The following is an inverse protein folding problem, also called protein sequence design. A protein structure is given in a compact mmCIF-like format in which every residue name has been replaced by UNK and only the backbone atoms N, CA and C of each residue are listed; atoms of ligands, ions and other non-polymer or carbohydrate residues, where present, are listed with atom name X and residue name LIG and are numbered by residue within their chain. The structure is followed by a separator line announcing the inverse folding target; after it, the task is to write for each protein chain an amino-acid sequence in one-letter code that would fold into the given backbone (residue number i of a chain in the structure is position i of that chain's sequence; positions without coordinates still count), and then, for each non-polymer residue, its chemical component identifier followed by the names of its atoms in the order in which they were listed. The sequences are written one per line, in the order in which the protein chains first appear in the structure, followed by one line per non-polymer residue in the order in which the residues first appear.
data_IF_910949596315
#
_entry.id   IF_910949596315
#
_cell.length_a   1.000
_cell.length_b   1.000
_cell.length_c   1.000
_cell.angle_alpha   90.00
_cell.angle_beta   90.00
_cell.angle_gamma   90.00
#
_symmetry.space_group_name_H-M   'P 1'
#
loop_
_entity.id
_entity.type
_entity.pdbx_description
1 polymer ?
#
# COMPACT_ATOMS: atom_id res chain seq x y z
N UNK A 1 31.43 -25.80 -0.11
CA UNK A 1 30.34 -26.21 1.49
C UNK A 1 29.17 -25.03 1.66
N UNK A 2 28.06 -25.72 0.74
CA UNK A 2 26.94 -24.53 1.08
C UNK A 2 26.75 -24.18 2.23
N UNK A 3 26.33 -23.25 2.56
CA UNK A 3 25.84 -22.64 3.74
C UNK A 3 24.23 -22.62 3.46
N UNK A 4 23.77 -23.31 4.54
CA UNK A 4 22.17 -23.80 3.91
C UNK A 4 21.56 -22.50 5.10
N UNK A 5 20.79 -21.77 3.28
CA UNK A 5 20.31 -20.61 4.05
C UNK A 5 19.11 -20.99 5.17
N UNK A 6 19.56 -20.39 6.11
CA UNK A 6 18.17 -20.29 6.95
C UNK A 6 16.98 -19.67 6.74
N UNK A 7 16.30 -20.73 6.82
CA UNK A 7 14.54 -20.48 6.78
C UNK A 7 14.02 -19.37 7.11
N UNK A 8 13.47 -18.18 6.34
CA UNK A 8 12.67 -17.02 6.40
C UNK A 8 12.18 -17.49 7.51
N UNK A 9 11.47 -16.50 8.25
CA UNK A 9 10.33 -16.40 9.30
C UNK A 9 9.00 -14.86 9.17
N UNK A 10 8.56 -14.60 9.71
CA UNK A 10 7.70 -13.14 9.67
C UNK A 10 8.24 -12.46 10.26
N UNK A 11 9.75 -12.12 11.05
CA UNK A 11 9.96 -11.68 11.73
C UNK A 11 11.20 -10.75 10.83
N UNK A 12 11.46 -11.41 9.72
CA UNK A 12 12.50 -11.00 8.76
C UNK A 12 11.62 -9.96 8.03
N UNK A 13 10.39 -9.27 8.10
CA UNK A 13 10.20 -8.45 7.08
C UNK A 13 9.80 -6.92 8.14
N UNK A 14 10.04 -5.76 7.06
CA UNK A 14 10.25 -4.24 7.46
C UNK A 14 9.72 -3.50 6.79
N UNK A 15 9.16 -3.94 5.80
CA UNK A 15 8.23 -2.88 4.93
C UNK A 15 7.30 -3.46 4.17
N UNK A 16 6.58 -3.11 4.39
CA UNK A 16 5.21 -3.97 3.57
C UNK A 16 4.47 -2.63 2.45
N UNK A 17 3.69 -3.11 1.35
CA UNK A 17 3.56 -2.72 0.08
C UNK A 17 2.25 -3.37 -0.27
N UNK A 18 1.12 -2.36 0.09
CA UNK A 18 0.05 -2.61 -0.32
C UNK A 18 -0.19 -2.14 -1.77
N UNK A 19 -0.80 -2.74 -2.95
CA UNK A 19 -1.00 -2.23 -4.24
C UNK A 19 -2.70 -2.47 -3.99
N UNK A 20 -3.13 -1.69 -4.81
CA UNK A 20 -4.51 -1.47 -5.27
C UNK A 20 -5.28 -2.46 -6.31
N UNK A 21 -3.93 -2.74 -7.00
CA UNK A 21 -4.81 -3.23 -8.81
C UNK A 21 -3.78 -4.08 -8.95
N UNK A 22 -3.90 -5.51 -10.00
CA UNK A 22 -3.01 -6.64 -9.98
C UNK A 22 -2.09 -6.11 -10.90
N UNK A 23 -2.26 -5.03 -11.96
CA UNK A 23 -1.00 -4.39 -12.48
C UNK A 23 -0.27 -3.21 -11.69
N UNK A 24 -0.45 -2.85 -10.37
CA UNK A 24 0.28 -2.05 -9.69
C UNK A 24 1.53 -3.37 -9.05
N UNK A 25 0.96 -4.45 -8.52
CA UNK A 25 1.28 -5.68 -8.11
C UNK A 25 2.85 -6.05 -9.01
N UNK A 26 1.90 -6.52 -10.13
CA UNK A 26 2.88 -6.99 -11.08
C UNK A 26 4.13 -6.06 -11.60
N UNK A 27 3.82 -4.51 -11.55
CA UNK A 27 5.41 -3.86 -11.77
C UNK A 27 5.61 -3.29 -10.38
N UNK A 28 4.99 -4.18 -8.86
CA UNK A 28 6.36 -4.31 -7.21
C UNK A 28 6.86 -5.57 -7.82
N UNK A 29 6.45 -6.55 -8.30
CA UNK A 29 6.95 -7.27 -8.40
C UNK A 29 8.39 -7.67 -9.35
N UNK A 30 7.88 -6.71 -10.76
CA UNK A 30 9.27 -6.39 -11.45
C UNK A 30 10.30 -5.78 -11.03
N UNK A 31 9.85 -5.38 -9.69
CA UNK A 31 11.46 -4.49 -8.95
C UNK A 31 11.81 -5.20 -7.99
N UNK A 32 11.50 -6.70 -8.01
CA UNK A 32 12.10 -7.50 -7.04
C UNK A 32 13.70 -8.29 -7.17
N UNK A 33 14.58 -8.21 -6.56
CA UNK A 33 15.80 -8.40 -6.40
C UNK A 33 15.85 -10.05 -6.10
N UNK A 34 15.25 -10.81 -5.32
CA UNK A 34 14.95 -11.80 -5.02
C UNK A 34 13.44 -12.30 -4.69
N UNK A 35 12.54 -13.01 -4.66
CA UNK A 35 11.34 -13.57 -4.33
C UNK A 35 11.51 -15.29 -3.27
N UNK A 36 10.96 -15.00 -2.45
CA UNK A 36 11.26 -15.73 -1.31
C UNK A 36 10.02 -17.05 -1.41
N UNK A 37 10.37 -17.97 -0.66
CA UNK A 37 9.07 -19.04 -0.51
C UNK A 37 8.41 -18.44 0.81
N UNK A 38 6.96 -19.24 0.40
CA UNK A 38 5.70 -18.44 1.11
C UNK A 38 5.66 -19.09 2.86
N UNK A 39 5.57 -18.28 3.60
CA UNK A 39 5.50 -18.67 4.68
C UNK A 39 3.62 -19.03 5.19
N UNK A 40 3.91 -20.37 5.82
CA UNK A 40 2.73 -20.77 6.72
C UNK A 40 1.50 -19.78 6.85
N UNK A 41 0.01 -20.13 6.51
CA UNK A 41 -0.78 -19.43 6.18
C UNK A 41 -1.57 -19.33 7.41
N UNK A 42 -2.07 -18.14 7.93
CA UNK A 42 -2.96 -18.01 9.32
C UNK A 42 -4.17 -18.64 8.93
N UNK A 43 -4.99 -19.30 9.43
CA UNK A 43 -6.43 -19.33 9.29
C UNK A 43 -7.74 -18.43 9.47
N UNK A 44 -7.08 -17.02 10.02
CA UNK A 44 -7.47 -15.99 9.76
C UNK A 44 -7.64 -14.61 8.92
N UNK A 45 -6.52 -14.67 8.39
CA UNK A 45 -5.50 -14.26 7.04
C UNK A 45 -6.08 -15.10 6.02
N UNK A 46 -6.83 -14.73 4.93
CA UNK A 46 -6.43 -14.73 3.29
C UNK A 46 -6.48 -14.25 3.00
N UNK A 47 -5.31 -12.89 3.00
CA UNK A 47 -4.19 -12.29 1.85
C UNK A 47 -3.46 -13.30 1.26
N UNK A 48 -2.93 -13.18 0.36
CA UNK A 48 -1.77 -13.69 -0.57
C UNK A 48 -0.43 -12.39 -0.60
N UNK A 49 0.45 -12.52 0.36
CA UNK A 49 1.71 -12.10 0.43
C UNK A 49 2.72 -12.61 -0.98
N UNK A 50 3.30 -11.59 -1.40
CA UNK A 50 4.52 -11.74 -1.95
C UNK A 50 5.80 -11.96 -1.38
N UNK A 51 6.18 -12.32 -0.70
CA UNK A 51 7.73 -12.06 -0.11
C UNK A 51 8.97 -12.23 -0.67
N UNK A 52 9.31 -10.97 -0.43
CA UNK A 52 10.90 -10.62 -1.47
C UNK A 52 12.13 -9.95 -0.57
N UNK A 53 12.97 -9.91 -1.08
CA UNK A 53 13.99 -8.73 -1.13
C UNK A 53 13.84 -7.43 -2.24
N UNK A 54 13.87 -6.27 -2.17
CA UNK A 54 14.71 -4.74 -2.63
C UNK A 54 16.10 -4.67 -2.07
N UNK A 55 17.26 -4.25 -2.36
CA UNK A 55 18.24 -4.05 -1.83
C UNK A 55 18.51 -4.83 -0.66
N UNK A 56 19.07 -4.25 0.63
CA UNK A 56 18.95 -4.32 1.56
C UNK A 56 17.58 -4.75 2.83
N UNK A 57 16.08 -4.89 1.73
CA UNK A 57 14.98 -4.81 2.44
C UNK A 57 14.45 -6.22 2.21
N UNK A 58 14.04 -6.87 3.17
CA UNK A 58 13.04 -7.77 3.23
C UNK A 58 11.80 -7.06 3.46
N UNK A 59 10.64 -7.42 1.82
CA UNK A 59 9.58 -6.87 1.95
C UNK A 59 8.28 -7.54 1.71
N UNK A 60 7.29 -7.56 2.11
CA UNK A 60 5.63 -8.17 1.54
C UNK A 60 5.28 -7.20 1.30
N UNK A 61 4.51 -8.16 -0.24
CA UNK A 61 3.79 -7.36 -1.05
C UNK A 61 2.16 -7.89 -0.95
N UNK A 62 1.14 -7.20 -0.64
CA UNK A 62 0.09 -7.41 -0.94
C UNK A 62 -0.91 -6.87 -2.05
N UNK A 63 -1.81 -7.65 -2.68
CA UNK A 63 -2.63 -6.97 -3.32
C UNK A 63 -4.44 -6.58 -2.63
N UNK A 64 -5.35 -5.79 -2.80
CA UNK A 64 -6.29 -6.34 -2.19
C UNK A 64 -7.08 -7.05 -3.49
N UNK A 65 -8.03 -7.60 -3.08
CA UNK A 65 -9.31 -8.81 -3.93
C UNK A 65 -9.81 -7.85 -5.04
N UNK A 66 -9.26 -8.60 -6.15
CA UNK A 66 -9.78 -8.30 -7.59
C UNK A 66 -11.25 -7.89 -7.18
N UNK A 67 -11.56 -6.40 -7.94
CA UNK A 67 -13.10 -6.10 -8.26
C UNK A 67 -13.95 -5.47 -7.04
N UNK A 68 -12.89 -5.54 -5.60
CA UNK A 68 -13.36 -4.56 -4.30
C UNK A 68 -12.93 -3.26 -4.20
N UNK A 69 -13.37 -1.98 -4.83
CA UNK A 69 -13.44 -0.85 -4.18
C UNK A 69 -13.62 -0.09 -2.82
N UNK A 70 -13.21 0.72 -2.64
CA UNK A 70 -13.13 1.67 -1.57
C UNK A 70 -12.24 1.76 -0.79
N UNK A 71 -12.33 2.65 0.55
CA UNK A 71 -11.50 2.40 1.48
C UNK A 71 -10.97 1.59 2.68
N UNK A 72 -12.17 0.38 3.28
CA UNK A 72 -12.44 -0.15 3.83
C UNK A 72 -11.55 -1.69 3.40
N UNK A 73 -11.67 -2.44 2.69
CA UNK A 73 -10.60 -3.14 1.92
C UNK A 73 -9.23 -3.24 1.92
N UNK A 74 -8.68 -2.06 1.95
CA UNK A 74 -7.63 -1.16 2.03
C UNK A 74 -7.04 -1.95 3.51
N UNK A 75 -7.97 -0.84 4.76
CA UNK A 75 -7.99 -1.03 5.89
C UNK A 75 -7.79 -2.32 6.60
N UNK A 76 -8.82 -2.94 5.97
CA UNK A 76 -8.48 -4.52 6.76
C UNK A 76 -7.35 -5.46 6.37
N UNK A 77 -6.78 -5.52 4.59
CA UNK A 77 -5.62 -5.85 4.46
C UNK A 77 -4.35 -5.25 5.06
N UNK A 78 -4.29 -3.57 5.30
CA UNK A 78 -3.07 -3.31 5.99
C UNK A 78 -3.46 -3.71 7.98
N UNK A 79 -4.42 -3.98 8.28
CA UNK A 79 -4.38 -4.50 9.72
C UNK A 79 -3.58 -5.85 9.61
N UNK A 80 -4.28 -6.77 9.13
CA UNK A 80 -4.01 -8.31 8.98
C UNK A 80 -2.31 -8.30 8.37
N UNK A 81 -1.63 -7.78 7.32
CA UNK A 81 -0.44 -7.66 7.20
C UNK A 81 0.62 -7.00 8.41
N UNK A 82 -0.02 -6.26 9.56
CA UNK A 82 0.52 -5.51 10.58
C UNK A 82 0.53 -6.75 11.63
N UNK A 83 -0.73 -7.22 11.34
CA UNK A 83 -0.66 -8.51 12.62
C UNK A 83 -0.09 -9.49 12.23
N UNK A 84 0.53 -10.03 11.17
CA UNK A 84 1.02 -11.08 10.03
C UNK A 84 2.65 -11.03 10.32
N UNK A 85 3.46 -9.58 10.23
CA UNK A 85 4.40 -9.30 10.27
C UNK A 85 5.01 -8.44 11.20
N UNK A 86 4.88 -8.86 12.36
CA UNK A 86 5.05 -8.13 13.38
C UNK A 86 6.49 -7.39 13.45
N UNK A 87 7.70 -7.50 12.87
CA UNK A 87 8.75 -6.65 12.60
C UNK A 87 8.21 -5.48 11.59
N UNK A 88 7.00 -5.55 11.01
CA UNK A 88 6.87 -4.48 10.19
C UNK A 88 7.30 -3.10 10.65
N UNK A 89 8.18 -2.23 10.26
CA UNK A 89 8.66 -0.89 10.78
C UNK A 89 7.66 0.31 10.20
N UNK A 90 7.08 0.38 8.27
CA UNK A 90 6.07 1.02 7.91
C UNK A 90 5.33 0.27 6.79
N UNK A 91 4.31 0.79 6.21
CA UNK A 91 3.78 -0.09 4.97
C UNK A 91 3.14 1.22 4.12
N UNK A 92 3.66 1.12 2.56
CA UNK A 92 3.19 2.12 2.06
C UNK A 92 2.33 1.73 0.68
N UNK A 93 1.31 2.12 0.89
CA UNK A 93 0.13 1.90 -0.58
C UNK A 93 0.62 2.59 -1.73
N UNK A 94 0.93 1.74 -2.10
CA UNK A 94 1.50 2.67 -3.95
C UNK A 94 0.90 1.76 -5.27
N UNK A 95 0.55 3.00 -5.57
CA UNK A 95 -0.38 2.49 -7.01
C UNK A 95 -0.63 4.04 -8.01
N UNK A 96 -1.40 3.65 -9.33
CA UNK A 96 -1.95 4.79 -9.94
C UNK A 96 -2.50 5.61 -9.71
N UNK A 97 -2.81 6.70 -9.77
CA UNK A 97 -4.12 7.43 -9.38
C UNK A 97 -4.02 8.58 -10.50
N UNK A 98 -5.33 9.32 -10.49
CA UNK A 98 -5.72 10.69 -11.90
C UNK A 98 -5.34 11.76 -10.98
N UNK A 99 -4.80 12.68 -11.53
CA UNK A 99 -4.12 14.30 -10.99
C UNK A 99 -5.25 15.13 -11.51
N UNK A 100 -5.92 16.09 -10.59
CA UNK A 100 -6.41 17.18 -11.26
C UNK A 100 -5.48 18.29 -11.53
N UNK A 101 -5.14 18.97 -12.68
CA UNK A 101 -3.99 19.92 -12.46
C UNK A 101 -5.17 21.37 -12.33
N UNK A 102 -3.98 22.24 -11.80
CA UNK A 102 -4.84 23.58 -12.07
C UNK A 102 -3.77 24.74 -12.08
N UNK A 103 -4.12 26.10 -12.35
CA UNK A 103 -2.93 27.09 -12.59
C UNK A 103 -2.10 27.21 -11.70
N UNK A 104 -2.29 26.73 -10.59
CA UNK A 104 -1.46 27.14 -8.89
C UNK A 104 -0.72 25.81 -8.75
N UNK A 105 -1.29 24.52 -9.65
CA UNK A 105 -1.03 22.93 -9.41
C UNK A 105 -0.75 22.10 -10.42
N UNK A 106 0.61 22.50 -11.45
CA UNK A 106 0.94 21.49 -12.57
C UNK A 106 1.08 20.25 -12.29
N UNK A 107 0.22 19.54 -11.96
CA UNK A 107 0.41 17.97 -12.10
C UNK A 107 0.45 17.51 -13.87
N UNK A 108 1.66 16.85 -14.04
CA UNK A 108 1.51 16.21 -15.12
C UNK A 108 1.21 14.46 -14.94
N UNK A 109 1.39 13.40 -16.45
CA UNK A 109 1.58 12.63 -16.32
C UNK A 109 2.64 11.69 -16.36
N UNK A 110 3.16 11.02 -15.03
CA UNK A 110 4.66 10.71 -14.73
C UNK A 110 4.93 10.85 -13.80
N UNK A 111 4.24 12.22 -13.04
CA UNK A 111 4.62 12.52 -11.74
C UNK A 111 4.25 11.66 -10.83
N UNK A 112 5.25 11.63 -9.08
CA UNK A 112 5.31 11.31 -8.86
C UNK A 112 4.43 11.76 -7.41
N UNK A 113 3.58 11.46 -6.60
CA UNK A 113 2.69 12.49 -5.76
C UNK A 113 3.22 11.40 -4.29
N UNK A 114 3.46 12.34 -3.18
CA UNK A 114 3.80 11.97 -1.86
C UNK A 114 2.68 12.56 -1.03
N UNK A 115 1.96 11.60 -0.50
CA UNK A 115 1.41 11.69 0.70
C UNK A 115 1.65 12.58 1.96
N UNK A 116 1.75 13.88 2.37
CA UNK A 116 2.36 14.82 3.28
C UNK A 116 1.50 14.94 4.30
N UNK A 117 1.70 14.59 5.81
CA UNK A 117 0.36 14.93 6.81
C UNK A 117 0.63 16.45 7.49
N UNK A 118 -0.51 17.18 7.23
CA UNK A 118 -0.08 18.54 7.87
C UNK A 118 -0.63 18.73 8.89
N UNK A 119 -0.78 19.53 10.16
CA UNK A 119 -1.53 20.06 11.34
C UNK A 119 -2.81 19.91 11.08
N UNK A 120 -3.58 18.61 11.18
CA UNK A 120 -5.17 18.53 11.12
C UNK A 120 -5.41 17.47 10.23
N UNK A 121 -4.26 16.87 8.76
CA UNK A 121 -5.07 15.75 7.95
C UNK A 121 -3.77 14.90 7.83
N UNK A 122 -4.37 13.56 7.93
CA UNK A 122 -3.15 12.56 7.79
C UNK A 122 -2.54 12.20 6.32
N UNK A 123 -2.08 13.61 5.62
CA UNK A 123 -1.92 13.25 4.25
C UNK A 123 -2.68 12.78 2.80
N UNK A 124 -3.85 11.72 3.55
CA UNK A 124 -4.62 11.19 2.64
C UNK A 124 -6.40 11.68 3.01
N UNK A 125 -7.09 12.23 2.03
CA UNK A 125 -7.97 12.70 2.79
C UNK A 125 -9.05 12.24 1.75
N UNK A 126 -10.25 11.52 2.19
CA UNK A 126 -11.54 10.60 1.65
C UNK A 126 -12.39 11.72 1.11
N UNK A 127 -12.40 12.22 -0.07
CA UNK A 127 -13.19 12.56 -1.23
C UNK A 127 -14.67 11.62 -1.32
N UNK A 128 -15.39 11.93 -0.31
CA UNK A 128 -16.76 11.49 -0.65
C UNK A 128 -17.92 12.90 -1.38
N UNK A 129 -18.44 12.02 -2.14
CA UNK A 129 -19.38 13.18 -3.17
C UNK A 129 -20.36 13.55 -1.92
N UNK A 130 -20.22 14.22 -1.14
CA UNK A 130 -21.50 14.45 -0.51
C UNK A 130 -21.99 16.35 -1.13
N UNK A 131 -23.50 16.28 -0.87
CA UNK A 131 -24.55 17.18 -1.50
C UNK A 131 -23.00 18.59 -1.81
N UNK A 132 -23.45 19.14 -3.31
CA UNK A 132 -22.69 20.51 -3.33
C UNK A 132 -23.26 21.67 -2.05
N UNK A 133 -22.42 22.25 -1.56
CA UNK A 133 -22.49 23.38 -1.16
C UNK A 133 -22.91 24.99 -2.01
N UNK A 134 -23.71 25.57 -2.09
CA UNK A 134 -24.16 26.63 -2.71
C UNK A 134 -22.43 27.26 -2.93
N UNK A 135 -22.02 27.33 -4.19
CA UNK A 135 -20.92 28.06 -3.76
C UNK A 135 -19.52 27.13 -5.11
N UNK A 136 -19.64 25.79 -5.03
CA UNK A 136 -19.02 24.61 -5.46
C UNK A 136 -17.61 25.27 -4.81
N UNK A 137 -17.27 25.27 -3.63
CA UNK A 137 -16.21 25.40 -2.96
C UNK A 137 -16.51 23.78 -1.86
N UNK A 138 -15.28 23.15 -2.10
CA UNK A 138 -15.40 21.47 -1.36
C UNK A 138 -15.23 21.32 0.00
N UNK A 139 -15.77 21.56 1.01
CA UNK A 139 -15.43 21.15 2.44
C UNK A 139 -15.50 19.70 2.43
N UNK A 140 -13.83 19.61 3.10
CA UNK A 140 -13.94 18.27 3.85
C UNK A 140 -15.19 18.06 4.92
N UNK A 141 -15.77 16.72 4.97
CA UNK A 141 -16.60 16.49 6.03
C UNK A 141 -16.33 15.75 7.40
N UNK A 142 -16.40 16.84 8.39
CA UNK A 142 -16.27 15.71 10.02
C UNK A 142 -15.54 16.21 10.28
N UNK A 143 -14.81 17.03 11.78
CA UNK A 143 -14.58 16.40 12.76
C UNK A 143 -16.52 16.02 13.42
#
# INVERSE_FOLDING_TARGET
MGTAKIPFSHNDYTVGWICALPLEMAAAKAMLDEVHPDLLSSPSDHNTYTLATIGCHNIVIVCLPSGVYGTIPPAIVASQMVSRFPSLRFSLMMGIGGGVPSRDTDIRLGDVVVSNPTKGFGGVVQYTTGKPSEGGYLSALGR
#
